data_IF_966592564076
#
_entry.id   IF_966592564076
#
_cell.length_a   1.000
_cell.length_b   1.000
_cell.length_c   1.000
_cell.angle_alpha   90.00
_cell.angle_beta   90.00
_cell.angle_gamma   90.00
#
_symmetry.space_group_name_H-M   'P 1'
#
loop_
_entity.id
_entity.type
_entity.pdbx_description
1 polymer ?
#
# COMPACT_ATOMS: atom_id res chain seq x y z
N UNK A 1 -4.82 2.61 13.92
CA UNK A 1 -5.53 2.51 12.66
C UNK A 1 -7.13 1.87 12.27
N UNK A 2 -8.11 2.15 11.29
CA UNK A 2 -9.44 1.86 11.39
C UNK A 2 -8.77 0.39 10.95
N UNK A 3 -10.45 -0.36 11.27
CA UNK A 3 -10.61 -1.37 10.97
C UNK A 3 -10.84 -1.97 9.46
N UNK A 4 -11.50 -0.85 8.55
CA UNK A 4 -11.41 -1.19 6.75
C UNK A 4 -10.16 -1.25 6.49
N UNK A 5 -9.21 -0.48 6.62
CA UNK A 5 -7.64 -0.29 6.44
C UNK A 5 -6.88 -1.50 6.91
N UNK A 6 -7.08 -2.19 7.84
CA UNK A 6 -6.60 -3.33 8.52
C UNK A 6 -6.87 -4.17 7.62
N UNK A 7 -8.29 -4.43 7.15
CA UNK A 7 -8.65 -5.45 6.75
C UNK A 7 -8.37 -5.42 4.73
N UNK A 8 -8.24 -4.20 4.21
CA UNK A 8 -7.98 -4.00 3.06
C UNK A 8 -6.20 -4.66 2.84
N UNK A 9 -5.22 -3.97 4.20
CA UNK A 9 -4.16 -4.74 3.95
C UNK A 9 -3.64 -5.93 4.43
N UNK A 10 -4.57 -6.97 4.97
CA UNK A 10 -4.64 -8.13 5.10
C UNK A 10 -4.95 -8.36 3.60
N UNK A 11 -6.19 -8.43 2.94
CA UNK A 11 -6.90 -8.89 1.32
C UNK A 11 -5.40 -8.53 0.52
N UNK A 12 -4.52 -7.75 0.57
CA UNK A 12 -3.80 -7.56 -0.27
C UNK A 12 -2.63 -8.11 -0.14
N UNK A 13 -2.22 -8.71 1.50
CA UNK A 13 -0.88 -9.50 1.42
C UNK A 13 -1.63 -11.15 0.93
N UNK A 14 -2.65 -11.42 1.53
CA UNK A 14 -3.16 -12.63 0.65
C UNK A 14 -3.23 -12.57 -0.53
N UNK A 15 -3.58 -12.12 -1.50
CA UNK A 15 -3.52 -11.89 -2.78
C UNK A 15 -2.09 -12.01 -3.40
N UNK A 16 -0.97 -11.15 -2.60
CA UNK A 16 0.62 -11.04 -2.93
C UNK A 16 0.89 -12.32 -2.31
N UNK A 17 0.40 -13.51 -1.17
CA UNK A 17 0.98 -14.57 -0.80
C UNK A 17 0.36 -15.63 -1.88
N UNK A 18 -0.83 -15.94 -2.53
CA UNK A 18 -1.57 -16.64 -3.50
C UNK A 18 -0.83 -15.98 -4.77
N UNK A 19 -0.25 -15.00 -5.57
CA UNK A 19 0.55 -15.00 -6.56
C UNK A 19 1.81 -15.48 -6.90
N UNK A 20 1.45 -16.51 -7.42
CA UNK A 20 2.00 -17.63 -8.35
C UNK A 20 2.85 -17.41 -9.86
N UNK A 21 2.05 -16.34 -10.40
CA UNK A 21 2.29 -16.09 -11.69
C UNK A 21 2.94 -14.76 -11.81
N UNK A 22 3.69 -14.39 -12.83
CA UNK A 22 3.94 -12.50 -13.35
C UNK A 22 2.82 -11.89 -13.40
N UNK A 23 1.56 -12.41 -14.16
CA UNK A 23 0.34 -11.55 -14.37
C UNK A 23 0.27 -11.20 -13.05
N UNK A 24 -0.65 -12.52 -11.99
CA UNK A 24 -0.71 -12.17 -10.44
C UNK A 24 0.21 -11.83 -9.68
N UNK A 25 1.47 -11.46 -9.97
CA UNK A 25 1.93 -10.52 -9.29
C UNK A 25 2.09 -8.71 -9.93
N UNK A 26 1.74 -8.79 -11.08
CA UNK A 26 1.69 -7.26 -11.80
C UNK A 26 0.12 -6.80 -11.21
N UNK A 27 -0.74 -7.52 -10.74
CA UNK A 27 -2.34 -7.20 -10.78
C UNK A 27 -2.06 -6.52 -9.46
N UNK A 28 -1.31 -7.46 -8.60
CA UNK A 28 -1.02 -7.08 -6.81
C UNK A 28 -0.41 -5.88 -7.23
N UNK A 29 0.92 -5.36 -7.64
CA UNK A 29 1.52 -4.47 -7.65
C UNK A 29 0.82 -3.29 -8.25
N UNK A 30 -0.15 -3.16 -9.19
CA UNK A 30 -0.99 -2.41 -9.69
C UNK A 30 -1.76 -1.78 -8.53
N UNK A 31 -2.46 -2.78 -7.77
CA UNK A 31 -3.11 -2.37 -6.73
C UNK A 31 -2.48 -1.75 -5.43
N UNK A 32 -1.20 -1.80 -5.45
CA UNK A 32 -0.18 -0.95 -4.26
C UNK A 32 -0.16 0.20 -5.14
N UNK A 33 0.14 -0.06 -6.21
CA UNK A 33 0.71 1.45 -6.58
C UNK A 33 -0.59 2.81 -6.87
N UNK A 34 -1.71 1.68 -6.94
CA UNK A 34 -2.62 3.14 -7.14
C UNK A 34 -3.18 3.49 -5.41
N UNK A 35 -3.02 2.69 -4.56
CA UNK A 35 -3.56 2.81 -3.31
C UNK A 35 -2.15 3.94 -3.02
N UNK A 36 -1.02 3.73 -3.46
CA UNK A 36 0.22 5.14 -2.70
C UNK A 36 -0.18 6.50 -3.26
N UNK A 37 -0.57 6.10 -5.18
CA UNK A 37 -0.90 7.32 -5.23
C UNK A 37 -2.26 8.06 -4.55
N UNK A 38 -3.41 7.55 -4.32
CA UNK A 38 -4.44 7.65 -3.29
C UNK A 38 -3.81 8.49 -2.09
N UNK A 39 -3.06 8.17 -1.73
CA UNK A 39 -2.61 8.39 -0.38
C UNK A 39 -1.49 9.70 -0.70
N UNK A 40 -0.94 9.66 -1.50
CA UNK A 40 0.09 10.90 -2.05
C UNK A 40 -0.55 12.04 -1.74
N UNK A 41 -1.86 11.35 -2.63
CA UNK A 41 -2.90 12.78 -3.19
C UNK A 41 -3.40 13.42 -1.96
N UNK A 42 -3.59 12.26 -0.93
CA UNK A 42 -4.74 12.27 0.24
C UNK A 42 -3.52 13.47 1.47
N UNK A 43 -2.38 12.78 1.14
CA UNK A 43 -1.06 13.26 2.50
C UNK A 43 -0.95 14.94 1.56
N UNK A 44 -0.95 15.21 0.46
CA UNK A 44 -0.70 16.70 0.22
C UNK A 44 -2.17 17.59 0.14
N UNK A 45 -3.22 17.15 -0.36
CA UNK A 45 -4.47 17.87 0.27
C UNK A 45 -4.39 18.31 2.21
N UNK A 46 -3.67 17.45 2.62
CA UNK A 46 -3.42 17.15 4.05
C UNK A 46 -2.49 18.21 4.66
N UNK A 47 -1.25 18.15 4.04
CA UNK A 47 -0.72 19.50 4.28
C UNK A 47 -1.08 20.96 3.64
N UNK A 48 -1.53 20.78 2.56
CA UNK A 48 -2.24 22.20 1.90
C UNK A 48 -3.46 22.83 2.84
N UNK A 49 -3.94 22.24 3.60
CA UNK A 49 -4.71 22.83 4.70
C UNK A 49 -4.01 22.70 6.40
N UNK A 50 -3.16 22.27 6.46
CA UNK A 50 -2.56 22.35 7.57
C UNK A 50 -3.14 21.72 8.56
N UNK A 51 -3.58 20.21 8.25
CA UNK A 51 -3.96 19.33 8.79
C UNK A 51 -3.16 18.20 9.25
N UNK A 52 -2.31 18.61 9.93
CA UNK A 52 -0.70 18.08 10.91
C UNK A 52 -1.54 16.53 11.04
N UNK A 53 -2.14 16.18 12.24
CA UNK A 53 -3.01 14.92 12.72
C UNK A 53 -3.45 14.10 11.30
N UNK A 54 -4.09 14.18 10.21
CA UNK A 54 -4.58 13.56 9.02
C UNK A 54 -3.67 13.46 8.33
N UNK A 55 -2.17 14.35 8.55
CA UNK A 55 -1.43 13.90 7.29
C UNK A 55 -0.68 12.82 8.05
N UNK A 56 -0.49 12.88 9.45
CA UNK A 56 0.36 12.06 10.09
C UNK A 56 -0.63 10.30 9.71
N UNK A 57 -1.85 10.24 9.87
CA UNK A 57 -2.63 9.16 9.69
C UNK A 57 -2.21 8.93 8.63
N UNK A 58 -2.04 9.44 7.23
CA UNK A 58 -2.29 8.94 5.89
C UNK A 58 -0.43 8.64 6.06
N UNK A 59 0.25 9.05 6.40
CA UNK A 59 1.70 8.43 6.29
C UNK A 59 1.85 7.50 6.81
N UNK A 60 1.40 7.26 8.18
CA UNK A 60 1.46 5.82 8.74
C UNK A 60 0.35 4.95 7.89
N UNK A 61 -0.44 5.32 7.05
CA UNK A 61 -1.15 4.16 6.10
C UNK A 61 -0.28 3.80 5.07
N UNK A 62 0.43 4.96 4.47
CA UNK A 62 2.01 4.73 3.11
C UNK A 62 2.95 3.92 3.99
N UNK A 63 3.55 3.54 5.16
CA UNK A 63 4.32 2.97 5.72
C UNK A 63 3.56 1.26 5.84
N UNK A 64 2.44 0.79 6.07
CA UNK A 64 1.90 -0.75 5.68
C UNK A 64 2.19 -0.64 3.92
N UNK A 65 1.75 0.06 3.05
CA UNK A 65 2.36 -0.36 1.75
C UNK A 65 3.31 -0.10 1.19
N UNK A 66 4.67 0.73 1.55
CA UNK A 66 5.66 0.60 1.42
C UNK A 66 6.45 -1.33 1.91
N UNK A 67 5.71 -1.30 3.11
CA UNK A 67 6.48 -3.00 3.13
C UNK A 67 6.16 -3.63 2.37
N UNK A 68 4.59 -3.56 1.68
CA UNK A 68 4.36 -4.78 0.77
C UNK A 68 4.81 -4.35 -0.33
N UNK A 69 5.36 -3.17 -0.73
CA UNK A 69 6.36 -2.89 -1.82
C UNK A 69 7.22 -3.58 -1.72
N UNK A 70 8.28 -4.02 -0.62
CA UNK A 70 9.51 -4.56 -0.47
C UNK A 70 9.14 -5.86 -0.36
N UNK A 71 7.79 -6.48 0.18
CA UNK A 71 7.93 -8.17 0.05
C UNK A 71 7.37 -8.47 -1.59
N UNK A 72 6.79 -7.42 -2.17
CA UNK A 72 6.68 -7.52 -3.84
C UNK A 72 8.10 -7.72 -4.57
N UNK A 73 8.71 -6.69 -4.06
CA UNK A 73 10.40 -6.74 -4.79
C UNK A 73 11.02 -8.34 -4.49
N UNK A 74 10.88 -8.60 -3.52
CA UNK A 74 12.06 -9.36 -2.74
C UNK A 74 11.32 -10.84 -3.47
N UNK A 75 10.23 -10.93 -3.46
CA UNK A 75 9.32 -12.49 -4.34
C UNK A 75 9.62 -12.35 -5.60
N UNK A 76 10.01 -11.26 -6.56
CA UNK A 76 10.77 -10.93 -7.84
C UNK A 76 12.30 -11.62 -7.90
N UNK A 77 12.79 -11.83 -6.99
CA UNK A 77 14.19 -12.38 -7.04
C UNK A 77 14.18 -13.61 -7.49
N UNK A 78 14.45 -14.05 -8.13
CA UNK A 78 14.72 -15.70 -8.44
C UNK A 78 15.59 -16.08 -7.35
N UNK A 79 15.57 -17.24 -7.28
CA UNK A 79 16.16 -18.16 -6.07
C UNK A 79 16.94 -18.56 -6.68
#
# INVERSE_FOLDING_TARGET
MDRQFLMEIMEINEKLAEAQSEAAMKETESIVRAKQKELTDSVSRAFEQDDLEKAKEILTKMRYFSNIEEKIKLKKIPL
#
